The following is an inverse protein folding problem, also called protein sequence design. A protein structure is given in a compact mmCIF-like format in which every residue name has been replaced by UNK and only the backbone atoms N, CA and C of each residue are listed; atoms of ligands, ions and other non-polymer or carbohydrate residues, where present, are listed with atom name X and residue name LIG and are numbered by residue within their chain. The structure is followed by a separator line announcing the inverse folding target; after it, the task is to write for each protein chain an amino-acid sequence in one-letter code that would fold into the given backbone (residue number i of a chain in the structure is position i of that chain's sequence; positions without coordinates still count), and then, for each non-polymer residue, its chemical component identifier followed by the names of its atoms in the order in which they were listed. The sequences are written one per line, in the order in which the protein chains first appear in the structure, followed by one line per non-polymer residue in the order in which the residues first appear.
data_IF_981060224707
#
_entry.id   IF_981060224707
#
_cell.length_a   1.000
_cell.length_b   1.000
_cell.length_c   1.000
_cell.angle_alpha   90.00
_cell.angle_beta   90.00
_cell.angle_gamma   90.00
#
_symmetry.space_group_name_H-M   'P 1'
#
loop_
_entity.id
_entity.type
_entity.pdbx_description
1 polymer ?
#
# COMPACT_ATOMS: atom_id res chain seq x y z
N UNK A 1 -10.96 -9.09 1.98
CA UNK A 1 -11.27 -9.38 1.04
C UNK A 1 -9.39 -8.17 0.50
N UNK A 2 -9.42 -8.86 -0.50
CA UNK A 2 -7.64 -8.32 -1.35
C UNK A 2 -7.83 -7.55 -2.11
N UNK A 3 -6.97 -6.45 -2.31
CA UNK A 3 -6.40 -5.62 -3.80
C UNK A 3 -4.89 -4.81 -3.63
N UNK A 4 -4.79 -4.70 -4.90
CA UNK A 4 -3.18 -4.25 -5.21
C UNK A 4 -3.41 -2.63 -5.67
N UNK A 5 -2.45 -1.81 -5.29
CA UNK A 5 -2.39 -0.34 -5.76
C UNK A 5 -0.92 0.20 -6.22
N UNK A 6 -0.38 0.84 -6.83
CA UNK A 6 0.70 2.08 -7.09
C UNK A 6 0.60 2.63 -6.44
N UNK A 7 1.71 2.50 -5.24
CA UNK A 7 1.63 3.84 -4.64
C UNK A 7 1.49 5.59 -5.05
N UNK A 8 2.55 5.26 -6.38
CA UNK A 8 2.91 6.83 -7.34
C UNK A 8 1.23 7.12 -7.67
N UNK A 9 0.01 6.58 -8.16
CA UNK A 9 -0.99 7.02 -8.15
C UNK A 9 -1.67 7.79 -7.14
N UNK A 10 -1.07 7.69 -5.58
CA UNK A 10 -1.64 8.61 -4.67
C UNK A 10 -0.33 9.52 -4.18
N UNK A 11 0.90 10.14 -5.30
CA UNK A 11 1.98 10.71 -5.26
C UNK A 11 2.79 10.22 -4.05
N UNK A 12 2.87 9.10 -3.46
CA UNK A 12 3.50 8.78 -2.69
C UNK A 12 4.74 8.10 -3.42
N UNK A 13 5.56 9.08 -3.68
CA UNK A 13 7.11 9.23 -4.06
C UNK A 13 8.48 8.53 -3.76
N UNK A 14 8.12 8.45 -2.60
CA UNK A 14 9.51 8.63 -1.68
C UNK A 14 10.09 7.20 -2.10
N UNK A 15 11.24 7.13 -2.12
CA UNK A 15 12.23 6.32 -2.60
C UNK A 15 13.74 6.51 -1.63
N UNK A 16 14.48 5.25 -1.18
CA UNK A 16 15.46 5.44 -1.07
C UNK A 16 16.73 4.48 -2.23
N UNK A 17 17.92 5.57 -2.91
CA UNK A 17 18.10 4.23 -3.82
C UNK A 17 19.45 3.18 -3.15
N UNK A 18 19.57 2.39 -3.21
CA UNK A 18 20.81 1.96 -2.45
C UNK A 18 21.59 1.30 -3.51
N UNK A 19 23.05 0.87 -2.85
CA UNK A 19 24.00 0.62 -3.91
C UNK A 19 23.55 -0.36 -4.97
N UNK A 20 24.33 0.02 -5.81
CA UNK A 20 24.12 -0.65 -7.46
C UNK A 20 23.03 -0.36 -8.19
N UNK A 21 22.07 0.99 -7.62
CA UNK A 21 20.92 1.57 -8.50
C UNK A 21 19.57 0.59 -8.28
N UNK A 22 19.00 0.08 -7.02
CA UNK A 22 18.27 -0.65 -7.04
C UNK A 22 17.17 0.19 -6.07
N UNK A 23 16.35 -0.14 -5.96
CA UNK A 23 14.99 1.07 -5.32
C UNK A 23 15.01 0.14 -4.10
N UNK A 24 14.73 0.96 -2.74
CA UNK A 24 14.65 0.37 -1.46
C UNK A 24 13.24 -0.04 -1.00
N UNK A 25 12.34 0.69 -2.04
CA UNK A 25 10.60 0.56 -2.13
C UNK A 25 9.90 0.41 -3.05
N UNK A 26 9.42 -0.78 -3.30
CA UNK A 26 8.78 -1.11 -4.75
C UNK A 26 7.93 -0.17 -4.38
N UNK A 27 7.10 -0.11 -6.21
CA UNK A 27 5.88 1.05 -6.19
C UNK A 27 5.16 -0.01 -5.51
N UNK A 28 4.38 -0.83 -6.01
CA UNK A 28 3.59 -1.50 -5.73
C UNK A 28 3.20 -1.88 -4.02
N UNK A 29 1.95 -1.67 -3.88
CA UNK A 29 1.16 -2.22 -2.29
C UNK A 29 0.51 -3.12 -2.30
N UNK A 30 0.76 -4.32 -1.51
CA UNK A 30 -0.80 -5.14 -1.65
C UNK A 30 -1.54 -4.93 -0.30
N UNK A 31 -2.90 -5.01 -0.22
CA UNK A 31 -3.72 -4.05 0.87
C UNK A 31 -4.77 -5.16 1.25
N UNK A 32 -4.65 -5.83 2.80
CA UNK A 32 -5.79 -7.10 3.05
C UNK A 32 -6.76 -6.39 3.64
N UNK A 33 -7.52 -6.71 3.44
CA UNK A 33 -9.16 -6.27 4.48
C UNK A 33 -9.41 -7.39 5.41
N UNK A 34 -9.44 -7.02 6.42
CA UNK A 34 -9.88 -8.20 7.52
C UNK A 34 -11.01 -7.14 8.15
N UNK A 35 -12.11 -7.57 8.24
CA UNK A 35 -13.40 -6.47 8.78
C UNK A 35 -14.22 -7.25 9.77
N UNK A 36 -14.24 -6.83 10.83
CA UNK A 36 -15.91 -7.55 11.33
C UNK A 36 -16.61 -5.94 11.79
N UNK A 37 -17.79 -6.00 11.64
CA UNK A 37 -19.38 -5.45 11.24
C UNK A 37 -20.20 -5.80 12.46
N UNK A 38 -20.46 -4.33 12.85
CA UNK A 38 -21.82 -4.61 14.16
C UNK A 38 -23.25 -3.62 13.52
N UNK A 39 -24.09 -4.21 14.06
CA UNK A 39 -24.84 -3.12 13.49
C UNK A 39 -25.22 -1.91 14.82
N UNK A 40 -25.20 -1.02 13.79
CA UNK A 40 -25.69 0.26 15.00
C UNK A 40 -26.58 0.55 15.51
N UNK A 41 -27.27 0.31 17.14
CA UNK A 41 -28.33 0.50 17.51
C UNK A 41 -28.97 1.77 17.54
N UNK A 42 -30.05 2.52 17.31
CA UNK A 42 -30.32 3.53 17.42
C UNK A 42 -29.90 4.25 18.81
#
# INVERSE_FOLDING_TARGET
AETTVNRKDFDLTWNMVLEAGKLLVGDTAKITIEAELVKKVP
#
